data_IF_321240464374
#
_entry.id   IF_321240464374
#
_cell.length_a   1.000
_cell.length_b   1.000
_cell.length_c   1.000
_cell.angle_alpha   90.00
_cell.angle_beta   90.00
_cell.angle_gamma   90.00
#
_symmetry.space_group_name_H-M   'P 1'
#
loop_
_entity.id
_entity.type
_entity.pdbx_description
1 polymer ?
#
# COMPACT_ATOMS: atom_id res chain seq x y z
N UNK A 1 50.93 -28.20 66.25
CA UNK A 1 50.56 -29.33 65.41
C UNK A 1 48.69 -28.57 64.78
N UNK A 2 48.53 -28.03 63.63
CA UNK A 2 47.44 -27.46 63.38
C UNK A 2 46.85 -27.98 61.91
N UNK A 3 45.76 -28.83 62.27
CA UNK A 3 45.23 -29.67 61.00
C UNK A 3 44.43 -28.63 60.10
N UNK A 4 44.90 -28.52 58.64
CA UNK A 4 43.67 -27.70 57.92
C UNK A 4 42.96 -28.53 57.84
N UNK A 5 41.79 -28.07 57.68
CA UNK A 5 40.36 -29.11 57.11
C UNK A 5 40.23 -27.55 55.80
N UNK A 6 40.21 -28.64 54.56
CA UNK A 6 39.68 -28.50 53.16
C UNK A 6 38.62 -28.27 53.23
N UNK A 7 37.46 -27.51 52.75
CA UNK A 7 36.39 -27.21 52.40
C UNK A 7 36.28 -27.25 51.08
N UNK A 8 35.83 -28.45 50.13
CA UNK A 8 35.26 -28.39 48.52
C UNK A 8 34.00 -28.20 48.50
N UNK A 9 33.86 -26.63 47.93
CA UNK A 9 32.74 -26.22 47.27
C UNK A 9 32.34 -26.63 46.34
N UNK A 10 31.39 -28.03 46.02
CA UNK A 10 30.77 -28.36 45.04
C UNK A 10 29.87 -27.31 44.36
N UNK A 11 30.11 -26.68 42.92
CA UNK A 11 28.87 -25.50 42.66
C UNK A 11 28.40 -26.58 41.43
N UNK A 12 26.94 -26.28 42.36
CA UNK A 12 25.98 -27.66 41.00
C UNK A 12 25.27 -26.12 40.38
N UNK A 13 26.30 -26.58 38.88
CA UNK A 13 25.38 -26.09 37.93
C UNK A 13 24.12 -26.90 37.68
N UNK A 14 23.22 -25.70 37.85
CA UNK A 14 21.99 -26.06 37.49
C UNK A 14 21.36 -24.98 36.33
N UNK A 15 21.44 -26.32 35.11
CA UNK A 15 21.13 -25.68 33.61
C UNK A 15 19.48 -26.17 33.50
N UNK A 16 19.39 -24.69 33.56
CA UNK A 16 17.81 -24.47 33.03
C UNK A 16 17.70 -24.38 31.31
N UNK A 17 16.82 -25.84 31.23
CA UNK A 17 16.71 -26.80 29.93
C UNK A 17 15.44 -25.41 29.38
N UNK A 18 15.05 -24.47 28.78
CA UNK A 18 13.91 -23.92 28.41
C UNK A 18 13.91 -24.98 27.19
N UNK A 19 12.90 -25.28 27.06
CA UNK A 19 12.37 -26.19 26.33
C UNK A 19 12.45 -24.65 25.06
N UNK A 20 12.98 -24.97 23.74
CA UNK A 20 12.86 -24.21 22.62
C UNK A 20 11.51 -24.77 21.91
N UNK A 21 10.31 -23.95 22.00
CA UNK A 21 9.20 -24.17 21.35
C UNK A 21 9.81 -23.93 19.80
N UNK A 22 10.25 -25.08 19.18
CA UNK A 22 10.43 -25.19 17.85
C UNK A 22 8.69 -25.11 17.49
N UNK A 23 8.31 -24.27 17.40
CA UNK A 23 6.80 -23.96 16.13
C UNK A 23 6.91 -24.53 15.31
N UNK A 24 7.00 -26.21 15.18
CA UNK A 24 6.60 -27.07 14.14
C UNK A 24 5.88 -26.33 13.02
N UNK A 25 6.51 -25.75 11.71
CA UNK A 25 6.13 -25.24 10.63
C UNK A 25 5.56 -26.63 10.10
N UNK A 26 4.35 -26.75 10.29
CA UNK A 26 3.47 -27.52 9.52
C UNK A 26 3.65 -27.09 8.03
N UNK A 27 4.30 -27.71 7.41
CA UNK A 27 4.22 -27.65 5.95
C UNK A 27 3.64 -28.30 5.10
N UNK A 28 2.36 -28.10 5.49
CA UNK A 28 1.16 -28.38 5.24
C UNK A 28 1.29 -28.36 3.38
N UNK A 29 1.49 -29.26 2.72
CA UNK A 29 1.87 -29.25 0.71
C UNK A 29 0.73 -28.26 0.67
N UNK A 30 1.20 -27.25 0.09
CA UNK A 30 0.00 -26.11 -0.24
C UNK A 30 -0.17 -26.45 -1.38
N UNK A 31 -1.53 -26.65 -1.99
CA UNK A 31 -2.26 -26.76 -3.30
C UNK A 31 -2.14 -25.75 -3.90
N UNK A 32 -2.15 -26.08 -5.20
CA UNK A 32 -1.49 -24.87 -6.73
C UNK A 32 -2.79 -24.37 -7.03
N UNK A 33 -2.87 -22.62 -6.43
CA UNK A 33 -3.32 -22.10 -6.78
C UNK A 33 -4.27 -21.38 -4.95
N UNK A 34 -3.88 -22.13 -4.19
CA UNK A 34 -4.23 -22.34 -2.95
C UNK A 34 -4.06 -20.41 -1.82
N UNK A 35 -4.74 -19.91 -0.84
CA UNK A 35 -4.61 -18.78 -0.63
C UNK A 35 -2.71 -18.42 -0.06
N UNK A 36 -2.56 -17.46 0.28
CA UNK A 36 -1.44 -17.15 0.53
C UNK A 36 -1.28 -16.49 2.10
N UNK A 37 -1.23 -17.01 3.61
CA UNK A 37 -1.20 -16.12 4.80
C UNK A 37 0.25 -15.74 5.57
N UNK A 38 -0.13 -15.11 6.36
CA UNK A 38 1.16 -14.71 6.97
C UNK A 38 2.89 -14.90 6.49
N UNK A 39 3.60 -15.91 6.55
CA UNK A 39 4.67 -16.22 5.98
C UNK A 39 4.67 -15.75 4.93
N UNK A 40 3.67 -15.97 3.53
CA UNK A 40 3.95 -15.85 2.40
C UNK A 40 3.80 -14.48 1.59
N UNK A 41 2.88 -13.43 3.16
CA UNK A 41 2.30 -12.52 2.32
C UNK A 41 3.69 -11.12 1.97
N UNK A 42 5.00 -11.23 2.63
CA UNK A 42 6.19 -10.84 1.91
C UNK A 42 7.03 -10.45 1.15
N UNK A 43 6.20 -11.64 0.27
CA UNK A 43 7.04 -12.27 -1.06
C UNK A 43 6.29 -12.30 -2.33
N UNK A 44 4.99 -11.47 -1.96
CA UNK A 44 4.37 -11.69 -3.28
C UNK A 44 3.92 -9.78 -3.39
N UNK A 45 4.20 -9.53 -4.80
CA UNK A 45 4.12 -8.14 -5.61
C UNK A 45 3.27 -8.64 -7.11
N UNK A 46 2.49 -8.42 -7.25
CA UNK A 46 1.29 -8.83 -8.03
C UNK A 46 1.36 -7.50 -9.28
N UNK A 47 1.79 -7.80 -10.50
CA UNK A 47 1.76 -6.67 -11.50
C UNK A 47 0.30 -6.04 -11.46
N UNK A 48 -0.17 -4.52 -11.93
CA UNK A 48 -1.50 -4.17 -12.17
C UNK A 48 -0.84 -3.11 -12.95
N UNK A 49 -1.56 -2.91 -14.22
CA UNK A 49 -1.29 -2.42 -15.34
C UNK A 49 -1.43 -3.33 -16.70
N UNK A 50 -1.63 -2.13 -18.09
CA UNK A 50 -1.40 -3.02 -18.98
C UNK A 50 -0.22 -3.86 -19.80
N UNK A 51 -0.33 -4.28 -20.82
CA UNK A 51 0.58 -5.03 -21.56
C UNK A 51 1.73 -4.43 -22.06
N UNK A 52 3.14 -4.05 -21.75
CA UNK A 52 3.72 -3.41 -22.14
C UNK A 52 3.61 -1.55 -21.90
N UNK A 53 2.25 -1.26 -21.01
CA UNK A 53 2.18 -0.30 -20.81
C UNK A 53 2.85 0.55 -19.26
N UNK A 54 3.89 -0.37 -18.90
CA UNK A 54 3.98 0.27 -17.27
C UNK A 54 3.13 -0.76 -16.45
N UNK A 55 3.24 -0.72 -15.05
CA UNK A 55 2.63 -1.32 -13.62
C UNK A 55 3.26 -0.81 -12.32
N UNK A 56 2.07 -1.00 -11.51
CA UNK A 56 2.54 -1.03 -10.41
C UNK A 56 2.20 -1.86 -9.35
N UNK A 57 3.07 -2.71 -8.40
CA UNK A 57 2.62 -4.49 -7.59
C UNK A 57 1.64 -4.13 -6.36
N UNK A 58 0.77 -4.53 -6.43
CA UNK A 58 0.07 -4.85 -5.48
C UNK A 58 0.75 -6.26 -4.67
N UNK A 59 1.33 -5.51 -3.24
CA UNK A 59 2.14 -6.64 -2.25
C UNK A 59 0.74 -7.61 -1.77
N UNK A 60 1.41 -8.47 -1.25
CA UNK A 60 0.76 -9.62 -0.45
C UNK A 60 -0.42 -9.01 0.86
N UNK A 61 0.51 -8.17 1.31
CA UNK A 61 -0.03 -6.92 2.16
C UNK A 61 -1.25 -6.01 1.86
N UNK A 62 -1.64 -5.77 0.72
CA UNK A 62 -2.18 -4.97 0.60
C UNK A 62 -2.04 -3.07 0.08
N UNK A 63 -0.23 -3.34 0.04
CA UNK A 63 0.74 -1.97 0.00
C UNK A 63 0.94 -2.15 -1.12
N UNK A 64 1.55 -0.95 -1.80
CA UNK A 64 1.73 -0.79 -3.56
C UNK A 64 3.21 -0.21 -3.56
N UNK A 65 3.69 -1.02 -4.27
CA UNK A 65 5.34 -1.02 -4.90
C UNK A 65 5.59 -1.19 -6.34
N UNK A 66 6.77 -1.03 -6.35
CA UNK A 66 7.85 -1.32 -7.69
C UNK A 66 6.89 -0.63 -8.82
N UNK A 67 6.53 0.47 -9.17
CA UNK A 67 5.96 1.43 -9.58
C UNK A 67 7.22 1.38 -10.74
N UNK A 68 6.73 1.29 -12.11
CA UNK A 68 7.38 1.03 -12.69
C UNK A 68 6.66 1.95 -14.24
N UNK A 69 6.45 2.94 -14.34
CA UNK A 69 5.33 3.21 -15.21
C UNK A 69 6.33 4.32 -16.51
N UNK A 70 7.52 4.22 -16.94
CA UNK A 70 8.15 4.52 -18.04
C UNK A 70 8.31 3.70 -18.80
N UNK A 71 8.29 2.79 -18.96
CA UNK A 71 8.59 1.75 -19.29
C UNK A 71 10.29 1.29 -18.91
N UNK A 72 10.41 1.49 -17.96
CA UNK A 72 11.56 1.49 -17.24
C UNK A 72 11.68 0.34 -15.68
N UNK A 73 12.04 -0.44 -15.43
CA UNK A 73 11.79 -1.32 -14.40
C UNK A 73 12.29 -0.37 -13.25
N UNK A 74 11.62 -0.44 -12.46
CA UNK A 74 11.96 0.62 -10.90
C UNK A 74 11.19 -0.53 -9.85
N UNK A 75 12.08 -1.30 -9.59
CA UNK A 75 12.00 -2.38 -8.21
C UNK A 75 12.45 -1.62 -7.29
N UNK A 76 11.82 -2.15 -6.09
CA UNK A 76 12.07 -1.93 -4.75
C UNK A 76 11.65 -0.58 -4.48
N UNK A 77 10.73 0.28 -5.03
CA UNK A 77 10.36 1.28 -4.87
C UNK A 77 9.15 0.99 -4.36
N UNK A 78 8.88 2.29 -2.87
CA UNK A 78 6.93 2.24 -2.27
C UNK A 78 7.35 3.79 -2.44
N UNK A 79 6.53 3.89 -3.04
CA UNK A 79 5.83 5.38 -2.93
C UNK A 79 5.13 5.32 -1.71
N UNK A 80 5.07 6.73 -1.49
CA UNK A 80 3.84 7.35 -0.16
C UNK A 80 2.34 7.31 -0.79
N UNK A 81 1.98 6.16 -0.69
CA UNK A 81 0.47 6.09 -0.83
C UNK A 81 -0.37 4.89 -0.09
N UNK A 82 -1.11 5.22 0.25
CA UNK A 82 -2.08 4.11 0.98
C UNK A 82 -3.67 4.78 1.14
N UNK A 83 -4.46 3.14 0.67
CA UNK A 83 -5.84 3.30 1.12
C UNK A 83 -6.18 3.16 3.01
N UNK A 84 -7.20 4.01 3.24
CA UNK A 84 -7.44 3.56 4.73
C UNK A 84 -8.93 4.08 4.78
N UNK A 85 -9.39 3.09 5.95
CA UNK A 85 -10.95 3.17 6.28
C UNK A 85 -11.56 3.54 7.85
N UNK A 86 -12.09 4.46 8.27
CA UNK A 86 -12.43 4.89 9.28
C UNK A 86 -14.16 4.42 9.49
N UNK A 87 -13.88 3.91 10.43
CA UNK A 87 -15.56 3.24 11.30
C UNK A 87 -15.98 4.56 12.26
N UNK A 88 -17.34 5.53 11.97
CA UNK A 88 -17.24 6.10 13.38
C UNK A 88 -17.86 5.63 14.42
N UNK A 89 -17.36 5.92 15.90
CA UNK A 89 -17.73 5.67 17.36
C UNK A 89 -17.27 4.04 17.58
N UNK A 90 -16.02 3.88 16.38
CA UNK A 90 -15.58 3.00 17.09
C UNK A 90 -13.98 2.79 17.69
N UNK A 91 -13.81 2.54 18.39
CA UNK A 91 -12.44 2.20 19.77
C UNK A 91 -11.26 2.02 18.53
N UNK A 92 -10.35 2.32 17.97
CA UNK A 92 -9.38 2.17 16.88
C UNK A 92 -10.43 1.80 15.84
N UNK A 93 -11.23 2.24 15.61
CA UNK A 93 -11.94 2.07 13.98
C UNK A 93 -11.09 2.77 12.52
N UNK A 94 -10.41 2.98 12.65
CA UNK A 94 -9.51 4.18 11.88
C UNK A 94 -8.34 2.53 11.43
N UNK A 95 -8.26 2.29 10.24
CA UNK A 95 -6.89 1.40 9.82
C UNK A 95 -6.43 1.53 8.37
N UNK A 96 -5.06 1.84 8.22
CA UNK A 96 -4.95 1.29 7.30
C UNK A 96 -5.14 0.13 6.12
N UNK A 97 -5.42 -0.26 4.72
CA UNK A 97 -6.09 -1.25 3.94
C UNK A 97 -4.97 -1.94 3.93
N UNK A 98 -4.19 -2.49 4.74
CA UNK A 98 -2.92 -2.94 4.27
C UNK A 98 -2.85 -4.28 6.13
N UNK A 99 -2.42 -5.18 5.82
CA UNK A 99 -2.30 -6.23 6.14
C UNK A 99 -0.74 -5.97 7.21
N UNK A 100 -0.27 -6.67 8.45
CA UNK A 100 0.97 -5.90 8.87
C UNK A 100 2.15 -5.79 8.44
N UNK A 101 2.85 -5.04 8.59
CA UNK A 101 4.03 -4.43 7.83
C UNK A 101 4.94 -5.79 7.85
N UNK A 102 5.50 -6.51 6.83
CA UNK A 102 7.13 -7.03 6.82
C UNK A 102 8.13 -6.96 7.68
N UNK A 103 8.13 -7.54 8.59
CA UNK A 103 9.49 -7.41 9.68
C UNK A 103 10.49 -7.08 9.01
N UNK A 104 11.14 -7.69 7.49
CA UNK A 104 12.38 -7.58 6.75
C UNK A 104 12.05 -5.86 6.36
N UNK A 105 11.02 -5.26 5.98
CA UNK A 105 10.67 -3.71 5.75
C UNK A 105 10.75 -2.33 7.56
N UNK A 106 10.74 -3.04 8.31
CA UNK A 106 10.69 -2.54 9.63
C UNK A 106 12.69 -2.75 10.18
N UNK A 107 12.85 -3.80 10.01
CA UNK A 107 14.31 -3.93 10.06
C UNK A 107 15.23 -4.04 8.90
N UNK A 108 15.25 -3.53 7.90
CA UNK A 108 15.56 -3.93 6.67
C UNK A 108 17.48 -3.53 6.58
N UNK A 109 18.00 -3.43 5.86
CA UNK A 109 19.49 -3.76 5.76
C UNK A 109 19.89 -2.18 6.75
N UNK A 110 21.08 -2.07 6.95
CA UNK A 110 21.96 -1.35 7.62
C UNK A 110 21.46 0.03 7.86
N UNK A 111 21.57 0.42 9.34
CA UNK A 111 20.77 1.33 10.03
C UNK A 111 19.63 1.84 10.13
N UNK A 112 18.67 0.56 9.88
CA UNK A 112 17.31 0.61 9.89
C UNK A 112 16.69 0.34 11.10
N UNK A 113 17.32 0.30 12.12
CA UNK A 113 16.72 -0.04 13.37
C UNK A 113 16.23 1.56 14.66
N UNK A 114 15.39 2.41 13.91
CA UNK A 114 15.13 3.60 13.27
C UNK A 114 13.65 3.57 13.33
N UNK A 115 13.85 2.73 12.38
CA UNK A 115 12.41 2.33 11.32
C UNK A 115 12.71 3.54 10.24
N UNK A 116 11.82 3.93 9.37
CA UNK A 116 11.59 4.63 8.32
C UNK A 116 10.41 6.17 8.32
N UNK A 117 11.04 7.02 8.52
CA UNK A 117 10.27 7.84 8.87
C UNK A 117 9.52 8.98 7.67
N UNK A 118 9.65 8.64 6.85
CA UNK A 118 8.79 8.87 5.34
C UNK A 118 7.69 7.67 5.21
N UNK A 119 7.51 6.74 5.57
CA UNK A 119 6.26 5.68 5.38
C UNK A 119 5.07 5.41 6.29
N UNK A 120 4.33 4.64 6.09
CA UNK A 120 3.09 4.71 6.80
C UNK A 120 3.35 3.37 7.80
N UNK A 121 4.42 2.87 8.45
CA UNK A 121 4.95 1.72 9.09
C UNK A 121 4.26 1.88 10.30
N UNK A 122 4.21 2.99 10.74
CA UNK A 122 3.55 3.29 12.36
C UNK A 122 1.97 3.25 12.54
N UNK A 123 1.30 3.42 11.16
CA UNK A 123 -0.24 3.25 11.42
C UNK A 123 -0.76 1.93 11.51
N UNK A 124 -1.53 2.33 12.55
CA UNK A 124 -2.79 0.95 12.43
C UNK A 124 -3.19 0.36 11.17
N UNK A 125 -2.96 -1.06 11.34
CA UNK A 125 -3.48 -2.39 10.16
C UNK A 125 -4.03 -3.30 10.10
N UNK A 126 -5.00 -3.87 9.53
CA UNK A 126 -6.07 -5.14 9.88
C UNK A 126 -4.58 -6.34 10.44
N UNK A 127 -5.01 -6.84 11.64
CA UNK A 127 -4.43 -7.85 12.15
C UNK A 127 -4.06 -9.63 11.12
N UNK A 128 -5.21 -9.54 10.23
CA UNK A 128 -5.12 -10.44 9.89
C UNK A 128 -5.09 -10.26 7.88
N UNK A 129 -4.10 -10.73 7.14
CA UNK A 129 -4.43 -10.46 5.33
C UNK A 129 -4.04 -11.91 5.15
N UNK A 130 -4.99 -12.15 4.00
CA UNK A 130 -4.88 -13.37 3.18
C UNK A 130 -4.71 -13.07 1.71
N UNK A 131 -3.73 -13.38 1.02
CA UNK A 131 -3.56 -13.29 -0.69
C UNK A 131 -3.82 -14.39 -1.30
N UNK A 132 -4.76 -14.38 -2.32
CA UNK A 132 -4.98 -15.11 -3.63
C UNK A 132 -4.91 -14.76 -4.95
N UNK A 133 -4.50 -14.97 -5.71
CA UNK A 133 -4.45 -14.50 -7.25
C UNK A 133 -5.36 -15.98 -8.35
N UNK A 134 -6.00 -14.78 -8.96
CA UNK A 134 -6.75 -15.50 -10.06
C UNK A 134 -6.50 -15.03 -11.49
N UNK A 135 -5.06 -14.42 -11.83
CA UNK A 135 -4.77 -14.03 -13.01
C UNK A 135 -6.40 -13.36 -14.09
N UNK A 136 -6.74 -12.44 -14.49
CA UNK A 136 -5.95 -11.12 -14.01
C UNK A 136 -6.10 -10.63 -13.05
N UNK A 137 -6.67 -11.24 -11.62
CA UNK A 137 -6.85 -10.93 -10.44
C UNK A 137 -6.37 -10.75 -9.44
N UNK A 138 -6.00 -9.95 -8.45
CA UNK A 138 -5.18 -10.14 -6.78
C UNK A 138 -6.80 -10.18 -6.35
N UNK A 139 -7.05 -11.07 -5.05
CA UNK A 139 -7.98 -10.61 -4.09
C UNK A 139 -6.79 -11.01 -2.58
N UNK A 140 -7.54 -9.78 -1.89
CA UNK A 140 -6.75 -9.37 -0.70
C UNK A 140 -8.18 -9.47 0.66
N UNK A 141 -8.25 -10.30 1.23
CA UNK A 141 -9.36 -10.50 2.64
C UNK A 141 -8.76 -9.94 3.86
N UNK A 142 -8.71 -8.70 4.90
CA UNK A 142 -8.43 -7.91 5.55
C UNK A 142 -9.39 -8.56 6.62
N UNK A 143 -8.92 -8.89 7.83
CA UNK A 143 -10.01 -9.07 8.79
C UNK A 143 -9.12 -8.59 10.30
N UNK A 144 -10.16 -7.79 11.15
CA UNK A 144 -9.91 -7.36 12.41
C UNK A 144 -10.86 -7.51 13.69
N UNK A 145 -10.22 -8.09 14.81
CA UNK A 145 -11.25 -8.22 15.83
C UNK A 145 -11.86 -7.11 16.51
N UNK A 146 -11.32 -6.10 15.72
CA UNK A 146 -11.92 -4.69 16.74
C UNK A 146 -12.86 -4.19 15.49
N UNK A 147 -12.37 -4.26 14.43
CA UNK A 147 -13.39 -3.66 13.32
C UNK A 147 -14.84 -4.70 12.91
N UNK A 148 -16.05 -3.71 13.16
CA UNK A 148 -17.27 -4.68 12.84
C UNK A 148 -17.65 -4.34 11.25
N UNK A 149 -16.47 -4.21 10.47
CA UNK A 149 -16.38 -4.47 9.01
C UNK A 149 -14.97 -5.64 8.48
N UNK A 150 -15.35 -6.68 7.19
CA UNK A 150 -14.22 -6.89 6.55
C UNK A 150 -13.96 -6.37 5.76
N UNK A 151 -12.77 -6.23 4.66
CA UNK A 151 -12.16 -5.28 3.61
C UNK A 151 -11.89 -6.76 3.11
N UNK A 152 -12.30 -6.42 1.47
CA UNK A 152 -11.43 -7.23 0.55
C UNK A 152 -11.21 -5.89 -0.66
N UNK A 153 -9.57 -6.52 -0.75
CA UNK A 153 -8.95 -5.24 -1.92
C UNK A 153 -9.41 -6.85 -2.97
N UNK A 154 -9.71 -5.98 -4.39
CA UNK A 154 -9.71 -6.77 -5.77
C UNK A 154 -8.78 -5.72 -6.18
N UNK A 155 -6.94 -5.95 -7.04
CA UNK A 155 -6.55 -5.59 -7.43
C UNK A 155 -6.80 -5.93 -9.02
N UNK A 156 -6.35 -5.20 -10.33
CA UNK A 156 -6.54 -6.04 -11.55
C UNK A 156 -6.34 -5.28 -12.92
N UNK A 157 -5.96 -5.39 -13.93
CA UNK A 157 -6.15 -4.62 -15.08
C UNK A 157 -6.45 -5.15 -16.18
N UNK A 158 -6.91 -4.60 -17.55
CA UNK A 158 -8.07 -5.00 -18.19
C UNK A 158 -6.80 -6.00 -19.40
N UNK A 159 -7.92 -7.51 -19.35
CA UNK A 159 -6.70 -8.26 -19.75
C UNK A 159 -8.05 -8.61 -21.22
N UNK A 160 -7.78 -8.75 -22.01
CA UNK A 160 -8.63 -9.55 -23.15
C UNK A 160 -7.86 -10.26 -23.91
N UNK A 161 -7.82 -11.79 -23.51
CA UNK A 161 -7.38 -13.10 -24.93
C UNK A 161 -7.53 -12.47 -26.42
N UNK A 162 -6.46 -12.15 -26.71
CA UNK A 162 -6.56 -11.52 -28.15
C UNK A 162 -6.62 -10.58 -28.88
N UNK A 163 -6.84 -9.36 -27.86
CA UNK A 163 -7.13 -8.02 -28.00
C UNK A 163 -6.08 -7.37 -27.07
N UNK A 164 -5.28 -6.85 -27.97
CA UNK A 164 -3.61 -6.51 -27.56
C UNK A 164 -3.98 -5.48 -27.15
N UNK A 165 -4.66 -4.39 -27.71
CA UNK A 165 -4.82 -2.88 -27.78
C UNK A 165 -5.82 -2.63 -26.59
N UNK A 166 -6.48 -2.89 -26.12
CA UNK A 166 -7.27 -2.93 -24.40
C UNK A 166 -6.52 -3.96 -23.48
N UNK A 167 -6.03 -4.74 -23.73
CA UNK A 167 -5.11 -4.90 -23.02
C UNK A 167 -4.12 -4.33 -22.45
N UNK A 168 -3.20 -3.28 -23.27
CA UNK A 168 -2.17 -2.49 -23.40
C UNK A 168 -2.59 -1.06 -22.90
N UNK A 169 -3.73 -0.91 -22.28
CA UNK A 169 -3.76 0.43 -21.68
C UNK A 169 -3.19 0.99 -20.21
N UNK A 170 -2.42 2.01 -20.11
CA UNK A 170 -1.97 2.66 -19.33
C UNK A 170 -3.07 2.77 -17.92
N UNK A 171 -3.85 1.46 -17.52
CA UNK A 171 -4.47 1.73 -16.50
C UNK A 171 -4.69 0.53 -15.53
N UNK A 172 -4.52 0.62 -14.17
CA UNK A 172 -4.92 -0.44 -13.27
C UNK A 172 -6.24 0.02 -12.20
N UNK A 173 -6.35 -1.22 -11.11
CA UNK A 173 -7.67 -0.75 -10.88
C UNK A 173 -7.41 -1.33 -9.53
N UNK A 174 -8.31 -0.85 -8.53
CA UNK A 174 -8.12 -1.54 -7.09
C UNK A 174 -9.86 -1.15 -6.46
N UNK A 175 -9.97 -2.22 -6.18
CA UNK A 175 -11.54 -2.10 -5.86
C UNK A 175 -11.57 -2.30 -4.34
N UNK A 176 -12.19 -1.75 -3.56
CA UNK A 176 -12.18 -2.17 -2.03
C UNK A 176 -13.71 -2.04 -1.67
N UNK A 177 -13.89 -3.54 -1.34
CA UNK A 177 -15.05 -4.20 -0.94
C UNK A 177 -15.35 -3.79 0.55
N UNK A 178 -16.42 -3.24 1.06
CA UNK A 178 -16.20 -2.94 3.15
C UNK A 178 -17.76 -4.44 3.23
N UNK A 179 -17.57 -4.67 4.13
CA UNK A 179 -18.47 -5.58 4.52
C UNK A 179 -19.37 -5.58 5.65
N UNK A 180 -20.06 -4.82 6.13
CA UNK A 180 -20.61 -4.83 7.76
C UNK A 180 -20.80 -5.84 8.27
N UNK A 181 -19.57 -6.73 9.05
CA UNK A 181 -20.11 -7.93 9.96
C UNK A 181 -20.82 -8.03 11.41
N UNK A 182 -20.81 -6.40 11.51
CA UNK A 182 -22.19 -6.26 13.33
C UNK A 182 -23.71 -6.51 13.04
N UNK A 183 -24.13 -6.46 13.54
CA UNK A 183 -25.81 -6.33 13.69
C UNK A 183 -26.24 -4.89 14.34
N UNK A 184 -25.25 -4.28 13.90
CA UNK A 184 -25.82 -2.68 13.59
C UNK A 184 -25.54 -1.60 12.39
N UNK A 185 -26.16 -0.92 11.95
CA UNK A 185 -25.69 -0.15 10.94
C UNK A 185 -24.69 0.53 11.52
N UNK A 186 -23.62 0.90 10.03
CA UNK A 186 -21.87 1.54 10.66
C UNK A 186 -22.06 2.77 9.56
N UNK A 187 -21.42 4.02 10.13
CA UNK A 187 -20.86 4.72 9.38
C UNK A 187 -19.74 4.59 9.34
N UNK A 188 -19.10 4.85 7.86
CA UNK A 188 -17.95 4.62 7.20
C UNK A 188 -16.96 5.63 6.64
N UNK A 189 -15.54 6.02 6.44
CA UNK A 189 -15.50 6.75 5.91
C UNK A 189 -14.17 5.74 5.17
N UNK A 190 -14.07 5.40 3.69
CA UNK A 190 -12.74 5.41 3.03
C UNK A 190 -12.42 6.71 2.48
N UNK A 191 -10.41 6.34 2.99
CA UNK A 191 -10.12 7.34 2.10
C UNK A 191 -8.83 6.95 1.15
N UNK A 192 -8.28 7.22 0.07
CA UNK A 192 -6.85 7.23 -0.98
C UNK A 192 -6.49 8.06 -0.69
N UNK A 193 -5.13 8.30 -0.12
CA UNK A 193 -4.27 9.74 0.47
C UNK A 193 -2.52 9.19 -0.63
N UNK A 194 -2.02 10.03 -0.76
CA UNK A 194 -0.87 9.99 -1.49
C UNK A 194 0.01 11.32 -1.44
N UNK A 195 1.37 11.16 -1.65
CA UNK A 195 2.17 12.26 -2.20
C UNK A 195 2.25 12.12 -3.76
N UNK A 196 2.66 13.50 -4.55
CA UNK A 196 3.10 12.73 -5.80
C UNK A 196 4.66 11.94 -6.06
N UNK A 197 4.95 11.48 -6.36
CA UNK A 197 5.85 10.48 -6.40
C UNK A 197 6.10 9.95 -8.07
N UNK A 198 5.36 11.25 -9.02
CA UNK A 198 5.87 10.54 -10.45
C UNK A 198 7.31 11.48 -10.64
N UNK A 199 7.68 12.83 -10.44
CA UNK A 199 8.90 13.27 -10.27
C UNK A 199 9.45 14.31 -9.66
N UNK A 200 8.83 14.15 -8.43
CA UNK A 200 9.45 14.51 -6.82
C UNK A 200 8.99 16.01 -6.70
N UNK A 201 8.30 16.72 -8.13
CA UNK A 201 8.28 18.07 -7.96
C UNK A 201 6.76 18.63 -7.22
N UNK A 202 6.14 17.62 -6.64
CA UNK A 202 4.69 17.76 -5.91
C UNK A 202 3.17 18.48 -6.41
N UNK A 203 3.39 18.57 -7.83
CA UNK A 203 2.06 19.32 -8.25
C UNK A 203 1.21 18.30 -8.32
N UNK A 204 -0.14 18.64 -8.23
CA UNK A 204 -1.27 18.48 -7.86
C UNK A 204 -2.34 18.71 -8.69
N UNK A 205 -3.32 18.42 -10.17
CA UNK A 205 -4.24 18.67 -10.01
C UNK A 205 -4.92 18.34 -10.24
N UNK A 206 -6.33 19.52 -9.37
CA UNK A 206 -7.54 18.92 -9.19
C UNK A 206 -8.52 18.28 -10.79
N UNK A 207 -9.02 17.10 -10.52
CA UNK A 207 -10.05 16.42 -11.21
C UNK A 207 -11.56 16.04 -10.55
N UNK A 208 -12.59 15.58 -11.51
CA UNK A 208 -13.80 15.21 -11.20
C UNK A 208 -13.36 13.99 -9.79
N UNK A 209 -13.93 13.98 -8.56
CA UNK A 209 -13.75 12.74 -8.12
C UNK A 209 -12.22 12.14 -7.59
N UNK A 210 -11.40 12.86 -7.90
CA UNK A 210 -9.73 12.80 -7.53
C UNK A 210 -8.99 13.88 -8.11
N UNK A 211 -7.48 13.57 -8.51
CA UNK A 211 -6.06 14.10 -8.41
C UNK A 211 -5.69 13.56 -9.76
N UNK A 212 -4.72 14.36 -10.24
CA UNK A 212 -3.52 14.08 -11.30
C UNK A 212 -2.43 14.59 -10.39
N UNK A 213 -1.37 13.31 -9.91
CA UNK A 213 0.35 13.60 -9.96
C UNK A 213 0.51 14.12 -11.57
N UNK A 214 1.16 15.29 -11.23
CA UNK A 214 1.52 15.78 -12.66
C UNK A 214 3.17 15.15 -12.72
N UNK A 215 3.70 15.31 -13.88
CA UNK A 215 4.94 14.84 -14.12
C UNK A 215 5.61 16.31 -14.45
N UNK A 216 6.77 15.93 -14.60
CA UNK A 216 8.02 17.57 -14.90
C UNK A 216 7.40 17.72 -16.62
N UNK A 217 6.93 16.91 -17.13
CA UNK A 217 6.49 16.91 -18.52
C UNK A 217 4.92 17.44 -18.64
N UNK A 218 5.06 18.80 -19.48
CA UNK A 218 3.82 19.35 -19.78
C UNK A 218 2.76 18.15 -19.98
N UNK A 219 0.97 18.39 -19.71
CA UNK A 219 0.30 17.10 -20.07
C UNK A 219 0.88 15.80 -19.67
N UNK A 220 1.61 15.55 -19.00
CA UNK A 220 1.82 13.97 -18.68
C UNK A 220 1.42 13.75 -16.93
N UNK A 221 1.27 12.54 -16.15
CA UNK A 221 0.91 12.11 -15.36
C UNK A 221 0.38 11.09 -14.93
N UNK A 222 -0.17 10.88 -13.52
CA UNK A 222 -1.00 9.87 -13.05
C UNK A 222 -2.76 10.63 -12.71
N UNK A 223 -3.41 10.43 -13.21
CA UNK A 223 -4.58 10.12 -12.73
C UNK A 223 -5.25 9.22 -11.71
N UNK A 224 -5.67 9.70 -10.24
CA UNK A 224 -6.27 8.77 -9.33
C UNK A 224 -7.36 9.21 -9.15
N UNK A 225 -8.41 8.33 -9.28
CA UNK A 225 -10.37 8.82 -8.91
C UNK A 225 -10.51 7.68 -8.66
N UNK A 226 -12.01 8.24 -7.86
CA UNK A 226 -13.37 6.88 -7.75
C UNK A 226 -14.61 7.08 -8.30
N UNK A 227 -14.60 6.18 -9.23
CA UNK A 227 -16.17 5.92 -9.35
C UNK A 227 -16.68 5.67 -8.10
N UNK A 228 -17.39 7.17 -7.83
CA UNK A 228 -18.33 7.67 -6.76
C UNK A 228 -18.51 9.25 -6.66
N UNK A 229 -19.98 9.79 -6.77
CA UNK A 229 -20.44 11.00 -6.74
C UNK A 229 -20.53 11.49 -5.74
N UNK A 230 -20.51 10.74 -4.38
CA UNK A 230 -20.05 11.04 -3.18
C UNK A 230 -18.70 11.31 -2.60
N UNK A 231 -17.93 11.29 -3.74
CA UNK A 231 -16.76 11.36 -3.50
C UNK A 231 -16.51 12.85 -3.17
N UNK A 232 -15.20 13.36 -1.52
CA UNK A 232 -14.64 14.56 -1.31
C UNK A 232 -13.09 14.24 -1.51
N UNK A 233 -12.79 15.55 -2.39
CA UNK A 233 -11.56 15.39 -2.69
C UNK A 233 -10.51 16.96 -1.80
N UNK A 234 -9.46 16.40 -1.25
CA UNK A 234 -8.67 17.63 -0.74
C UNK A 234 -7.45 17.10 -2.01
N UNK A 235 -7.57 18.64 -1.94
CA UNK A 235 -6.10 18.71 -3.18
C UNK A 235 -5.13 18.86 -2.69
N UNK A 236 -4.97 19.34 -1.33
CA UNK A 236 -3.78 19.84 -0.66
C UNK A 236 -3.65 19.50 0.80
N UNK A 237 -2.88 19.27 0.92
CA UNK A 237 -2.35 18.36 2.54
C UNK A 237 -2.23 19.54 3.39
N UNK A 238 -2.36 19.98 4.41
CA UNK A 238 -1.16 21.19 5.40
C UNK A 238 0.15 21.53 5.07
N UNK A 239 -0.05 22.65 4.66
CA UNK A 239 1.16 23.37 3.85
C UNK A 239 2.01 24.34 5.41
N UNK A 240 1.83 24.03 7.03
CA UNK A 240 2.28 24.67 7.45
C UNK A 240 3.44 24.12 8.05
N UNK A 241 4.68 25.08 8.52
CA UNK A 241 5.59 24.59 8.93
C UNK A 241 5.68 23.79 10.35
N UNK A 242 4.84 23.88 10.84
CA UNK A 242 4.67 23.54 12.37
C UNK A 242 4.53 21.98 12.53
N UNK A 243 3.58 21.61 11.46
CA UNK A 243 3.20 20.15 11.53
C UNK A 243 3.74 19.18 10.62
N UNK A 244 4.03 17.82 11.03
CA UNK A 244 4.04 17.26 9.51
C UNK A 244 2.41 16.73 9.11
N UNK A 245 2.74 17.17 7.51
CA UNK A 245 1.60 16.78 6.90
C UNK A 245 0.22 15.84 7.32
N UNK A 246 1.60 14.37 7.13
CA UNK A 246 1.19 12.84 7.13
C UNK A 246 0.32 12.92 8.65
N UNK A 247 0.90 13.67 9.70
CA UNK A 247 0.16 13.59 11.08
C UNK A 247 -1.51 14.17 10.82
N UNK A 248 -1.15 15.21 10.32
CA UNK A 248 -2.77 15.87 10.01
C UNK A 248 -3.45 14.79 9.40
N UNK A 249 -3.14 14.55 8.05
CA UNK A 249 -3.64 13.76 7.14
C UNK A 249 -4.48 12.31 8.47
N UNK A 250 -3.64 11.47 9.19
CA UNK A 250 -3.84 10.60 9.72
C UNK A 250 -5.12 10.77 11.03
N UNK A 251 -4.76 12.13 11.45
CA UNK A 251 -5.68 12.96 12.58
C UNK A 251 -7.32 12.81 12.04
N UNK A 252 -7.00 13.71 10.33
CA UNK A 252 -8.42 13.34 10.05
C UNK A 252 -9.12 12.31 9.36
N UNK A 253 -8.41 11.22 9.46
CA UNK A 253 -8.90 10.00 8.80
C UNK A 253 -8.91 9.06 10.32
N UNK A 254 -8.17 9.09 11.35
CA UNK A 254 -8.93 8.41 12.52
C UNK A 254 -10.07 9.12 13.44
N UNK A 255 -10.08 10.23 13.14
CA UNK A 255 -11.63 11.09 13.82
C UNK A 255 -12.47 11.10 12.58
N UNK A 256 -12.30 10.56 11.78
CA UNK A 256 -13.14 10.62 11.03
C UNK A 256 -14.04 11.86 10.25
N UNK A 257 -12.66 12.85 10.18
CA UNK A 257 -12.69 14.37 9.18
C UNK A 257 -12.62 14.31 7.62
N UNK A 258 -13.43 14.89 7.22
CA UNK A 258 -12.92 14.82 5.62
C UNK A 258 -12.72 15.92 5.37
N UNK A 259 -11.49 16.38 5.07
CA UNK A 259 -10.62 17.69 4.33
C UNK A 259 -11.12 18.02 2.99
N UNK A 260 -11.19 18.81 2.34
CA UNK A 260 -11.62 19.16 1.36
C UNK A 260 -10.85 20.60 0.68
N UNK A 261 -9.55 20.57 0.96
CA UNK A 261 -9.05 21.55 0.20
C UNK A 261 -9.06 22.08 -1.18
N UNK A 262 -9.10 23.09 -1.64
CA UNK A 262 -9.10 23.58 -3.29
C UNK A 262 -7.55 22.88 -3.63
N UNK A 263 -7.64 22.99 -5.08
CA UNK A 263 -6.57 22.99 -5.75
C UNK A 263 -5.42 24.15 -5.71
N UNK A 264 -4.15 24.41 -5.35
CA UNK A 264 -3.43 25.82 -5.68
C UNK A 264 -2.03 25.09 -6.39
N UNK A 265 -1.59 26.71 -6.80
CA UNK A 265 -0.40 26.72 -7.69
C UNK A 265 0.98 25.81 -7.01
N UNK A 266 1.47 25.12 -7.75
CA UNK A 266 2.89 25.03 -7.29
C UNK A 266 2.80 23.40 -6.22
N UNK A 267 3.82 23.23 -5.98
CA UNK A 267 3.80 21.82 -4.87
C UNK A 267 2.92 22.02 -3.82
N UNK A 268 2.58 20.93 -3.65
CA UNK A 268 1.76 20.09 -2.05
C UNK A 268 2.82 19.12 -2.05
N UNK A 269 1.98 19.19 -0.14
CA UNK A 269 2.71 17.70 0.58
C UNK A 269 2.07 16.41 0.03
N UNK A 270 0.63 16.89 -0.64
CA UNK A 270 -0.16 15.40 -0.87
C UNK A 270 -1.61 15.79 -1.31
N UNK A 271 -2.10 14.50 -2.10
CA UNK A 271 -3.83 14.65 -1.59
C UNK A 271 -4.56 13.45 -1.22
N UNK A 272 -6.12 13.76 -1.07
CA UNK A 272 -6.32 12.23 -0.29
C UNK A 272 -8.28 12.60 -1.12
N UNK A 273 -8.18 11.22 -1.35
CA UNK A 273 -10.05 11.55 -1.94
C UNK A 273 -10.82 10.58 -1.05
N UNK A 274 -11.84 11.33 -0.05
CA UNK A 274 -12.65 10.58 0.80
C UNK A 274 -14.26 10.32 0.09
N UNK A 275 -14.57 9.00 0.68
CA UNK A 275 -16.05 8.27 -0.04
C UNK A 275 -16.69 7.80 1.67
N UNK A 276 -17.63 9.08 1.90
CA UNK A 276 -18.11 8.35 3.14
C UNK A 276 -19.45 7.49 2.88
N UNK A 277 -19.83 6.10 3.74
CA UNK A 277 -20.97 5.39 3.61
C UNK A 277 -21.24 5.31 4.84
N UNK A 278 -22.27 4.66 4.43
CA UNK A 278 -23.20 3.96 5.85
C UNK A 278 -23.58 2.71 5.24
N UNK A 279 -23.58 1.54 6.18
CA UNK A 279 -23.33 -0.28 5.76
C UNK A 279 -24.52 -0.53 7.02
N UNK A 280 -25.56 -1.09 6.01
CA UNK A 280 -26.35 -2.08 6.96
C UNK A 280 -26.00 -3.36 7.74
N UNK A 281 -26.27 -4.09 8.67
CA UNK A 281 -26.12 -5.27 8.59
C UNK A 281 -25.94 -6.23 7.63
N UNK A 282 -24.98 -7.04 7.50
CA UNK A 282 -24.57 -7.81 6.37
C UNK A 282 -24.51 -6.80 4.96
N UNK A 283 -24.61 -5.78 4.83
CA UNK A 283 -24.29 -4.63 3.48
C UNK A 283 -23.25 -4.68 3.15
N UNK A 284 -23.06 -4.70 1.76
CA UNK A 284 -21.48 -4.66 1.42
C UNK A 284 -21.57 -3.53 0.39
N UNK A 285 -20.52 -2.79 0.80
CA UNK A 285 -20.18 -1.34 -0.43
C UNK A 285 -18.78 -1.59 -1.40
N UNK A 286 -18.72 -0.82 -2.70
CA UNK A 286 -17.34 -1.29 -3.12
C UNK A 286 -17.06 0.42 -3.33
N UNK A 287 -15.53 0.78 -3.05
CA UNK A 287 -15.06 1.88 -3.65
C UNK A 287 -14.23 1.40 -4.44
N UNK A 288 -13.94 1.60 -6.22
CA UNK A 288 -13.08 1.17 -7.03
C UNK A 288 -12.40 2.40 -6.98
N UNK A 289 -10.81 2.43 -7.04
CA UNK A 289 -10.02 3.43 -7.07
C UNK A 289 -8.94 3.34 -8.48
N UNK A 290 -9.06 3.73 -9.45
CA UNK A 290 -8.92 3.89 -10.98
C UNK A 290 -7.28 4.31 -10.99
N UNK A 291 -6.58 3.85 -11.42
CA UNK A 291 -5.15 4.44 -11.98
C UNK A 291 -4.87 4.53 -13.32
N UNK A 292 -4.74 5.74 -13.93
CA UNK A 292 -4.70 5.73 -15.16
C UNK A 292 -3.65 7.16 -15.46
N UNK A 293 -2.91 6.43 -16.36
CA UNK A 293 -1.33 7.41 -16.38
C UNK A 293 -0.78 7.09 -18.15
N UNK A 294 -0.41 8.92 -18.52
CA UNK A 294 -0.10 9.21 -19.45
C UNK A 294 1.61 9.53 -19.33
N UNK A 295 2.44 8.67 -19.67
CA UNK A 295 4.48 9.28 -19.46
C UNK A 295 4.93 8.61 -20.40
N UNK A 296 4.95 9.26 -21.74
CA UNK A 296 5.26 9.07 -22.25
C UNK A 296 6.44 9.33 -23.14
N UNK A 297 7.19 9.92 -21.98
CA UNK A 297 9.00 9.88 -22.15
C UNK A 297 9.77 8.75 -21.39
N UNK A 298 10.24 8.10 -22.54
CA UNK A 298 10.87 6.53 -21.45
C UNK A 298 12.52 7.26 -20.91
N UNK A 299 13.17 6.68 -20.10
CA UNK A 299 14.25 6.64 -19.29
C UNK A 299 15.19 5.41 -19.86
N UNK A 300 14.36 4.71 -21.02
CA UNK A 300 14.99 3.54 -21.02
C UNK A 300 16.55 3.24 -21.68
N UNK A 301 17.59 2.77 -21.06
CA UNK A 301 18.77 2.62 -21.86
C UNK A 301 19.25 1.00 -21.97
N UNK A 302 19.46 1.40 -23.46
CA UNK A 302 19.98 -0.23 -23.73
C UNK A 302 21.51 -0.27 -23.24
N UNK A 303 21.86 -1.67 -22.19
CA UNK A 303 22.82 -1.94 -20.85
C UNK A 303 24.36 -1.85 -21.64
N UNK A 304 24.49 -0.80 -22.48
CA UNK A 304 26.20 -0.79 -23.19
C UNK A 304 26.16 1.14 -22.43
N UNK A 305 27.62 1.17 -22.34
CA UNK A 305 28.28 2.64 -21.96
C UNK A 305 28.20 3.34 -23.52
N UNK A 306 27.18 4.20 -22.96
CA UNK A 306 27.45 4.97 -24.83
C UNK A 306 28.65 5.47 -25.36
N UNK A 307 29.06 5.36 -26.07
CA UNK A 307 30.70 6.07 -26.53
C UNK A 307 30.01 7.50 -27.52
N UNK A 308 30.67 8.35 -26.71
CA UNK A 308 30.49 9.84 -27.51
C UNK A 308 29.96 9.94 -28.64
N UNK A 309 28.60 10.85 -29.22
CA UNK A 309 28.60 10.00 -30.52
C UNK A 309 27.50 9.68 -30.96
N UNK A 310 27.18 8.68 -30.27
CA UNK A 310 26.51 7.72 -30.99
C UNK A 310 25.02 8.37 -30.83
N UNK A 311 23.73 8.25 -32.11
CA UNK A 311 22.46 8.15 -31.82
C UNK A 311 21.74 7.11 -30.90
N UNK A 312 20.67 7.56 -30.30
CA UNK A 312 19.72 6.43 -29.60
C UNK A 312 19.38 5.90 -30.79
N UNK A 313 19.23 4.43 -30.70
CA UNK A 313 18.68 3.51 -31.67
C UNK A 313 17.55 2.75 -31.07
N UNK A 314 16.45 3.67 -30.87
CA UNK A 314 15.43 3.27 -29.94
C UNK A 314 14.27 4.12 -28.89
N UNK A 315 13.99 5.49 -29.96
CA UNK A 315 12.75 5.82 -29.63
C UNK A 315 11.30 5.43 -29.99
N UNK A 316 10.52 5.65 -28.87
CA UNK A 316 9.36 4.67 -29.09
C UNK A 316 8.84 5.44 -31.06
#
# INVERSE_FOLDING_TARGET
MVKRTLALLAFLNVAMLFPARTQAHNSGERLFNDKYGHAYLDKIAFPIGGIGAGMFCLEGTGAISHVSLRNHPDVMNEPYTFAAICVKDVQNGAKVLEGQVPTWKLFGPDQSGLGRGDKTYGLPRFEEAVFQTRFPFALIDLKDKDMPLEARITGWSPFIPTDADNSSLPVGVLEYRFTNTSDEAIEAIFSYNTKNFIDGQGTIQGIRNGFILESNQEGSGLAIYVDNDNAVVDHCWFRGAWFDPQTVVWDNIRYGRIASNQPVDGAVPGASVYVPMALQPGEAKTVKVNFCWYLPDSNLSIGFARKEGQAFVGSP
#
